data_IF_127232725406
#
_entry.id   IF_127232725406
#
_cell.length_a   1.000
_cell.length_b   1.000
_cell.length_c   1.000
_cell.angle_alpha   90.00
_cell.angle_beta   90.00
_cell.angle_gamma   90.00
#
_symmetry.space_group_name_H-M   'P 1'
#
loop_
_entity.id
_entity.type
_entity.pdbx_description
1 polymer ?
#
# COMPACT_ATOMS: atom_id res chain seq x y z
N UNK A 1 -10.64 6.68 28.74
CA UNK A 1 -9.88 8.25 28.33
C UNK A 1 -8.23 8.35 28.44
N UNK A 2 -7.54 7.02 29.16
CA UNK A 2 -6.22 6.96 29.42
C UNK A 2 -5.37 6.83 28.34
N UNK A 3 -5.67 5.85 28.05
CA UNK A 3 -5.24 5.03 26.59
C UNK A 3 -4.49 5.96 25.42
N UNK A 4 -5.59 6.75 24.91
CA UNK A 4 -5.45 7.50 23.99
C UNK A 4 -4.38 9.66 24.23
N UNK A 5 -4.47 9.33 25.61
CA UNK A 5 -3.63 10.20 25.80
C UNK A 5 -2.25 9.89 26.14
N UNK A 6 -1.91 8.48 26.63
CA UNK A 6 -0.27 7.91 26.82
C UNK A 6 0.19 7.57 25.31
N UNK A 7 -0.78 7.36 24.50
CA UNK A 7 -0.06 6.91 22.84
C UNK A 7 0.09 8.06 22.22
N UNK A 8 -0.58 9.69 22.48
CA UNK A 8 0.05 10.89 22.02
C UNK A 8 1.13 10.86 22.74
N UNK A 9 1.28 11.31 24.34
CA UNK A 9 2.49 11.15 24.50
C UNK A 9 4.12 10.60 24.31
N UNK A 10 3.74 9.28 24.20
CA UNK A 10 4.49 8.22 23.55
C UNK A 10 5.06 8.50 22.31
N UNK A 11 4.24 8.57 21.30
CA UNK A 11 4.42 9.44 19.83
C UNK A 11 5.21 10.31 19.87
N UNK A 12 4.94 11.52 20.63
CA UNK A 12 5.68 12.77 20.73
C UNK A 12 7.14 12.78 21.21
N UNK A 13 7.55 11.71 22.01
CA UNK A 13 8.53 11.14 22.13
C UNK A 13 9.38 10.43 21.46
N UNK A 14 8.66 9.57 20.56
CA UNK A 14 9.23 8.85 19.67
C UNK A 14 9.81 9.42 18.19
N UNK A 15 9.26 10.43 17.89
CA UNK A 15 8.96 11.02 16.61
C UNK A 15 8.32 12.46 16.81
N UNK A 16 9.32 13.49 17.77
CA UNK A 16 9.14 14.68 17.58
C UNK A 16 8.88 15.55 16.70
N UNK A 17 9.22 15.95 15.75
CA UNK A 17 9.55 16.50 14.45
C UNK A 17 7.97 16.23 13.63
N UNK A 18 7.81 15.29 14.00
CA UNK A 18 6.37 15.24 13.19
C UNK A 18 5.04 15.76 14.11
N UNK A 19 5.02 15.83 14.93
CA UNK A 19 3.93 16.23 16.16
C UNK A 19 4.08 17.82 15.92
N UNK A 20 5.08 18.61 15.54
CA UNK A 20 4.62 20.07 15.04
C UNK A 20 4.24 20.20 14.12
N UNK A 21 4.78 19.71 13.31
CA UNK A 21 4.45 19.36 11.70
C UNK A 21 2.71 19.35 11.55
N UNK A 22 2.03 18.67 11.87
CA UNK A 22 0.80 17.92 11.98
C UNK A 22 -0.11 19.19 12.88
N UNK A 23 0.23 19.88 13.85
CA UNK A 23 -0.03 20.93 14.89
C UNK A 23 -0.10 22.15 14.22
N UNK A 24 0.97 22.49 13.42
CA UNK A 24 0.87 23.36 12.27
C UNK A 24 0.28 23.60 11.00
N UNK A 25 0.22 22.77 10.91
CA UNK A 25 -1.00 22.45 9.84
C UNK A 25 -1.88 21.20 9.00
N UNK A 26 -3.06 21.66 10.68
CA UNK A 26 -4.21 20.23 10.59
C UNK A 26 -4.88 19.93 9.65
N UNK A 27 -4.77 21.13 8.64
CA UNK A 27 -5.69 20.46 7.25
C UNK A 27 -4.62 20.23 5.83
N UNK A 28 -3.62 19.84 5.82
CA UNK A 28 -2.78 19.34 5.32
C UNK A 28 -2.72 17.83 5.18
N UNK A 29 -3.42 17.23 4.06
CA UNK A 29 -3.05 15.81 3.86
C UNK A 29 -1.65 14.83 4.18
N UNK A 30 -0.90 16.22 3.68
CA UNK A 30 0.83 16.35 3.43
C UNK A 30 1.70 16.10 4.51
N UNK A 31 1.19 17.12 5.40
CA UNK A 31 1.47 16.86 6.97
C UNK A 31 1.23 15.20 7.68
N UNK A 32 0.28 14.91 7.41
CA UNK A 32 -0.43 13.22 8.13
C UNK A 32 0.41 12.54 7.23
N UNK A 33 0.28 12.45 6.06
CA UNK A 33 0.91 11.35 5.43
C UNK A 33 3.04 11.77 6.04
N UNK A 34 2.97 12.80 6.08
CA UNK A 34 4.84 12.72 6.59
C UNK A 34 4.74 12.00 8.23
N UNK A 35 3.89 12.67 8.96
CA UNK A 35 3.66 11.55 9.95
C UNK A 35 3.58 10.44 10.32
N UNK A 36 2.76 9.98 9.34
CA UNK A 36 2.50 8.26 9.30
C UNK A 36 3.63 7.76 8.88
N UNK A 37 4.81 7.95 7.59
CA UNK A 37 5.94 7.83 7.19
C UNK A 37 6.87 7.51 9.03
N UNK A 38 7.03 8.46 8.94
CA UNK A 38 7.80 8.87 10.47
C UNK A 38 7.25 7.46 11.59
N UNK A 39 6.45 7.57 11.75
CA UNK A 39 5.58 6.16 12.50
C UNK A 39 5.76 5.00 12.08
N UNK A 40 5.32 5.06 10.89
CA UNK A 40 5.88 3.70 9.92
C UNK A 40 7.65 3.25 10.34
N UNK A 41 8.66 3.65 10.31
CA UNK A 41 10.00 3.76 10.34
C UNK A 41 10.26 3.28 11.87
N UNK A 42 9.58 3.65 12.20
CA UNK A 42 9.88 2.91 13.99
C UNK A 42 8.35 1.89 14.43
N UNK A 43 8.26 1.01 13.36
CA UNK A 43 7.13 -0.11 13.44
C UNK A 43 5.82 0.62 13.72
N UNK A 44 5.86 1.74 14.43
CA UNK A 44 4.22 2.11 14.88
C UNK A 44 2.73 2.05 13.79
N UNK A 45 2.84 0.82 13.27
CA UNK A 45 2.04 0.87 12.10
C UNK A 45 0.43 1.11 12.19
N UNK A 46 -0.05 0.79 13.16
CA UNK A 46 -1.29 1.60 13.63
C UNK A 46 -1.54 3.06 13.66
N UNK A 47 -0.30 3.98 14.24
CA UNK A 47 -0.42 4.90 14.40
C UNK A 47 -0.03 5.85 13.31
N UNK A 48 0.27 4.96 12.42
CA UNK A 48 0.95 5.39 10.63
C UNK A 48 -0.46 5.29 9.89
N UNK A 49 -1.10 4.11 10.06
CA UNK A 49 -2.29 4.00 9.26
C UNK A 49 -3.35 4.82 9.77
N UNK A 50 -3.53 5.62 11.08
CA UNK A 50 -4.16 6.38 11.50
C UNK A 50 -4.31 7.90 10.28
N UNK A 51 -2.78 8.04 11.10
CA UNK A 51 -2.30 9.19 9.77
C UNK A 51 -2.52 9.08 8.82
N UNK A 52 -2.42 8.19 7.89
CA UNK A 52 -2.87 7.72 6.56
C UNK A 52 -4.10 8.03 6.37
N UNK A 53 -5.01 7.94 7.59
CA UNK A 53 -6.86 8.25 7.52
C UNK A 53 -7.24 9.29 7.55
N UNK A 54 -6.29 10.37 8.46
CA UNK A 54 -6.21 11.64 8.19
C UNK A 54 -6.19 12.51 7.45
N UNK A 55 -5.04 11.77 6.57
CA UNK A 55 -4.22 12.51 5.24
C UNK A 55 -5.84 12.46 3.86
N UNK A 56 -6.39 10.94 3.84
CA UNK A 56 -7.26 10.43 3.18
C UNK A 56 -8.82 11.93 3.27
N UNK A 57 -8.70 12.32 4.54
CA UNK A 57 -9.53 12.77 4.96
C UNK A 57 -9.56 14.26 4.83
N UNK A 58 -8.50 14.60 4.85
CA UNK A 58 -8.07 16.27 3.49
C UNK A 58 -8.24 16.57 2.45
N UNK A 59 -8.05 15.30 1.89
CA UNK A 59 -7.70 15.09 0.57
C UNK A 59 -7.77 13.41 -0.20
N UNK A 60 -9.06 12.74 -0.25
CA UNK A 60 -9.53 12.12 -0.71
C UNK A 60 -9.64 11.31 -1.93
N UNK A 61 -8.87 12.19 -3.13
CA UNK A 61 -8.63 11.90 -4.08
C UNK A 61 -6.87 11.85 -4.50
N UNK A 62 -6.10 11.93 -3.73
CA UNK A 62 -4.83 11.73 -3.55
C UNK A 62 -4.48 10.26 -3.43
N UNK A 63 -4.45 9.73 -4.40
CA UNK A 63 -3.83 7.93 -4.61
C UNK A 63 -2.84 7.62 -3.46
N UNK A 64 -1.58 8.54 -3.58
CA UNK A 64 -0.65 7.90 -2.45
C UNK A 64 -1.00 7.77 -1.25
N UNK A 65 -1.69 8.50 -0.38
CA UNK A 65 -2.46 8.39 0.76
C UNK A 65 -2.83 6.85 1.15
N UNK A 66 -3.89 6.73 0.13
CA UNK A 66 -4.16 4.87 0.09
C UNK A 66 -3.46 4.12 0.14
N UNK A 67 -2.33 4.38 -1.10
CA UNK A 67 -1.31 2.89 -1.18
C UNK A 67 -0.75 3.42 -0.17
N UNK A 68 -0.13 4.29 0.65
CA UNK A 68 0.67 4.22 1.89
C UNK A 68 -0.34 3.31 2.95
N UNK A 69 -1.84 3.96 3.00
CA UNK A 69 -2.24 3.00 4.58
C UNK A 69 -2.28 1.73 3.89
N UNK A 70 -2.94 0.92 2.53
CA UNK A 70 -2.86 -0.04 1.88
C UNK A 70 -1.57 -1.26 2.35
N UNK A 71 -0.40 -0.18 2.36
CA UNK A 71 0.90 -1.14 2.82
C UNK A 71 0.60 -1.51 4.11
N UNK A 72 0.54 -0.42 5.23
CA UNK A 72 0.28 -1.18 6.70
C UNK A 72 -0.82 -2.01 7.16
N UNK A 73 -1.68 -2.16 6.29
CA UNK A 73 -2.58 -3.09 6.04
C UNK A 73 -1.77 -4.46 5.35
N UNK A 74 -1.23 -4.73 4.61
CA UNK A 74 -0.36 -5.49 4.46
C UNK A 74 0.56 -6.29 5.02
N UNK A 75 1.19 -5.04 5.94
CA UNK A 75 2.12 -5.31 7.45
C UNK A 75 1.42 -5.78 8.28
N UNK A 76 -0.03 -5.93 8.91
CA UNK A 76 -0.70 -5.88 9.73
C UNK A 76 -1.29 -7.29 9.16
N UNK A 77 -1.10 -8.10 8.19
CA UNK A 77 -2.13 -8.89 7.56
C UNK A 77 -3.43 -8.72 7.49
N UNK A 78 -3.84 -7.18 6.85
CA UNK A 78 -5.25 -7.12 6.77
C UNK A 78 -5.31 -7.38 5.05
N UNK A 79 -5.35 -8.23 4.28
CA UNK A 79 -5.32 -8.30 3.15
C UNK A 79 -6.86 -8.10 2.35
N UNK A 80 -7.85 -7.96 2.99
CA UNK A 80 -8.97 -7.35 2.47
C UNK A 80 -8.91 -6.06 2.43
N UNK A 81 -8.55 -5.35 3.32
CA UNK A 81 -8.43 -3.86 3.97
C UNK A 81 -6.83 -3.48 2.69
N UNK A 82 -5.83 -4.13 3.21
CA UNK A 82 -5.13 -3.62 1.91
C UNK A 82 -5.60 -3.48 0.13
N UNK A 83 -6.74 -4.81 0.00
CA UNK A 83 -6.61 -5.09 -1.64
C UNK A 83 -7.50 -4.08 -1.97
N UNK A 84 -8.63 -3.79 -1.01
CA UNK A 84 -9.56 -2.54 -0.95
C UNK A 84 -9.55 -1.03 -1.41
N UNK A 85 -7.81 -0.14 -0.31
CA UNK A 85 -6.94 0.78 -0.66
C UNK A 85 -6.55 0.74 -2.19
N UNK A 86 -5.87 -0.28 -2.30
CA UNK A 86 -5.27 -0.23 -3.60
C UNK A 86 -5.65 -0.72 -4.75
N UNK A 87 -6.96 -1.06 -4.84
CA UNK A 87 -8.29 -0.76 -5.89
C UNK A 87 -8.37 0.71 -5.93
N UNK A 88 -8.85 1.67 -4.79
CA UNK A 88 -8.81 3.19 -4.75
C UNK A 88 -7.98 3.51 -5.72
N UNK A 89 -6.53 3.02 -4.84
CA UNK A 89 -5.73 4.00 -5.75
C UNK A 89 -5.12 3.78 -6.82
N UNK A 90 -5.51 2.32 -7.36
CA UNK A 90 -5.24 1.97 -8.78
C UNK A 90 -6.30 2.45 -10.18
N UNK A 91 -6.90 3.15 -9.16
CA UNK A 91 -8.70 3.96 -9.91
C UNK A 91 -8.14 5.62 -9.81
N UNK A 92 -7.46 6.02 -9.26
CA UNK A 92 -6.91 7.45 -9.22
C UNK A 92 -5.59 7.83 -10.28
N UNK A 93 -4.45 6.46 -9.60
CA UNK A 93 -3.90 6.29 -10.91
C UNK A 93 -3.64 5.14 -11.50
N UNK A 94 -4.09 5.38 -12.60
CA UNK A 94 -3.96 3.65 -13.11
C UNK A 94 -2.05 3.26 -14.16
N UNK A 95 -1.09 4.30 -14.01
CA UNK A 95 0.15 4.35 -14.29
C UNK A 95 1.45 4.29 -13.48
N UNK A 96 0.58 3.83 -11.91
CA UNK A 96 1.52 3.51 -10.90
C UNK A 96 1.77 1.68 -10.57
N UNK A 97 2.83 1.53 -11.33
CA UNK A 97 3.18 -0.21 -10.83
C UNK A 97 3.26 -0.59 -9.91
N UNK A 98 3.50 0.03 -8.74
CA UNK A 98 3.59 -0.43 -7.46
C UNK A 98 2.63 -0.55 -6.91
N UNK A 99 1.51 0.46 -6.97
CA UNK A 99 0.14 0.37 -7.00
C UNK A 99 -0.52 -1.40 -7.67
N UNK A 100 -0.59 -1.34 -8.69
CA UNK A 100 -0.90 -2.73 -9.50
C UNK A 100 -0.01 -4.19 -8.81
N UNK A 101 1.32 -3.67 -8.66
CA UNK A 101 2.59 -5.02 -7.75
C UNK A 101 1.71 -5.42 -6.61
N UNK A 102 1.24 -4.39 -5.35
CA UNK A 102 0.90 -4.74 -4.29
C UNK A 102 -0.60 -4.88 -4.43
N UNK A 103 -1.38 -4.84 -5.55
CA UNK A 103 -2.69 -5.18 -5.83
C UNK A 103 -2.64 -6.82 -5.48
N UNK A 104 -1.79 -6.76 -6.70
CA UNK A 104 -2.13 -8.47 -6.99
C UNK A 104 -1.43 -9.38 -6.12
N UNK A 105 -0.21 -8.82 -5.02
CA UNK A 105 0.11 -9.44 -3.54
C UNK A 105 -1.05 -9.36 -2.77
N UNK A 106 -1.86 -8.95 -2.63
CA UNK A 106 -2.97 -8.72 -1.80
C UNK A 106 -3.94 -9.64 -2.09
N UNK A 107 -4.39 -9.63 -3.36
CA UNK A 107 -5.39 -10.66 -3.86
C UNK A 107 -4.56 -12.09 -3.93
N UNK A 108 -3.45 -12.57 -4.35
CA UNK A 108 -2.75 -13.64 -3.95
C UNK A 108 -2.67 -14.21 -2.37
N UNK A 109 -2.45 -13.68 -1.71
CA UNK A 109 -2.31 -13.70 -0.17
C UNK A 109 -3.87 -14.18 0.03
N UNK A 110 -5.15 -13.73 -0.50
CA UNK A 110 -6.44 -13.32 -0.16
C UNK A 110 -6.85 -15.19 -1.17
N UNK A 111 -5.75 -15.53 -1.86
CA UNK A 111 -5.72 -16.87 -2.61
C UNK A 111 -7.36 -16.57 -3.87
N UNK A 112 -7.26 -15.06 -4.57
CA UNK A 112 -8.14 -14.58 -5.58
C UNK A 112 -7.09 -14.57 -6.72
N UNK A 113 -6.88 -16.17 -7.15
CA UNK A 113 -5.65 -15.45 -8.07
C UNK A 113 -6.26 -15.09 -9.67
N UNK A 114 -7.39 -15.21 -10.39
CA UNK A 114 -8.30 -14.41 -10.69
C UNK A 114 -8.17 -12.73 -11.08
N UNK A 115 -8.27 -12.35 -9.74
CA UNK A 115 -7.50 -10.81 -9.46
C UNK A 115 -6.43 -10.49 -9.62
N UNK A 116 -5.52 -11.77 -8.77
CA UNK A 116 -4.04 -11.06 -8.92
C UNK A 116 -3.46 -11.16 -10.05
N UNK A 117 -4.35 -12.52 -11.03
CA UNK A 117 -3.49 -12.25 -12.52
C UNK A 117 -3.65 -11.06 -13.43
N UNK A 118 -5.02 -10.44 -13.08
CA UNK A 118 -5.41 -8.65 -13.58
C UNK A 118 -4.23 -8.05 -13.16
N UNK A 119 -3.94 -7.87 -12.06
CA UNK A 119 -3.40 -6.80 -10.64
C UNK A 119 -1.76 -7.10 -12.07
N UNK A 120 -1.33 -7.93 -11.78
CA UNK A 120 0.01 -8.35 -12.30
C UNK A 120 0.20 -8.18 -13.56
N UNK A 121 -0.67 -8.44 -14.59
CA UNK A 121 -0.51 -8.54 -16.02
C UNK A 121 -0.54 -7.04 -16.35
N UNK A 122 -1.25 -5.88 -15.37
CA UNK A 122 -1.37 -4.19 -15.36
C UNK A 122 0.22 -3.99 -15.04
N UNK A 123 0.45 -4.49 -14.12
CA UNK A 123 1.86 -4.64 -13.75
C UNK A 123 2.78 -4.51 -14.42
N UNK A 124 3.08 -5.89 -14.90
CA UNK A 124 3.82 -6.44 -15.94
C UNK A 124 3.72 -4.98 -17.01
N UNK A 125 2.75 -4.90 -17.84
CA UNK A 125 2.91 -3.83 -18.85
C UNK A 125 3.33 -2.21 -18.39
N UNK A 126 3.52 -2.11 -16.93
CA UNK A 126 3.81 -0.37 -16.49
C UNK A 126 5.42 -0.87 -16.11
N UNK A 127 5.53 -2.10 -16.23
CA UNK A 127 7.08 -2.08 -15.34
C UNK A 127 8.00 -2.14 -16.54
N UNK A 128 8.97 -0.88 -17.02
CA UNK A 128 10.39 -0.58 -17.41
C UNK A 128 11.44 -1.07 -16.91
N UNK A 129 11.91 -1.54 -15.71
CA UNK A 129 13.11 -1.46 -14.96
C UNK A 129 13.04 -3.14 -15.12
N UNK A 130 14.32 -3.38 -15.13
CA UNK A 130 15.08 -4.89 -14.85
C UNK A 130 14.38 -5.63 -13.57
N UNK A 131 15.18 -4.72 -12.15
CA UNK A 131 14.57 -5.12 -10.98
C UNK A 131 13.34 -5.67 -10.42
N UNK A 132 12.23 -4.84 -11.18
CA UNK A 132 11.07 -4.65 -11.02
C UNK A 132 9.93 -5.90 -11.74
N UNK A 133 10.66 -5.25 -13.10
CA UNK A 133 10.21 -6.90 -13.96
C UNK A 133 10.34 -7.93 -13.46
N UNK A 134 11.61 -8.63 -13.00
CA UNK A 134 12.00 -9.68 -12.57
C UNK A 134 11.00 -10.04 -11.26
N UNK A 135 10.92 -9.17 -10.25
CA UNK A 135 10.02 -9.32 -9.24
C UNK A 135 8.16 -9.24 -9.54
N UNK A 136 7.41 -8.86 -10.50
CA UNK A 136 6.60 -8.86 -11.37
C UNK A 136 6.16 -10.25 -12.04
N UNK A 137 7.40 -11.01 -12.84
CA UNK A 137 7.21 -11.91 -13.35
C UNK A 137 7.14 -12.97 -12.55
N UNK A 138 7.74 -12.86 -11.60
CA UNK A 138 7.95 -14.56 -10.34
C UNK A 138 6.56 -14.42 -9.71
N UNK A 139 6.41 -13.36 -9.26
CA UNK A 139 4.57 -13.32 -8.80
C UNK A 139 3.98 -13.64 -10.12
N UNK A 140 3.80 -13.00 -10.91
CA UNK A 140 2.79 -13.07 -12.38
C UNK A 140 2.76 -14.86 -12.52
N UNK A 141 3.72 -14.76 -12.81
CA UNK A 141 3.72 -16.50 -13.31
C UNK A 141 3.22 -17.52 -11.98
N UNK A 142 3.42 -17.23 -10.92
CA UNK A 142 3.31 -18.08 -9.73
C UNK A 142 1.29 -18.21 -9.26
N UNK A 143 1.06 -17.23 -9.89
CA UNK A 143 -0.30 -16.69 -9.78
C UNK A 143 -0.81 -17.49 -10.96
N UNK A 144 -0.40 -17.84 -12.82
CA UNK A 144 -0.86 -17.97 -13.45
C UNK A 144 -0.96 -19.54 -12.97
N UNK A 145 0.50 -20.07 -12.85
CA UNK A 145 0.10 -21.70 -12.40
C UNK A 145 -0.80 -22.17 -11.28
N UNK A 146 -1.12 -21.16 -10.50
CA UNK A 146 -2.22 -21.86 -9.44
C UNK A 146 -3.80 -20.98 -9.81
N UNK A 147 -3.67 -21.01 -11.00
CA UNK A 147 -4.97 -20.98 -12.02
C UNK A 147 -5.01 -21.86 -13.26
N UNK A 148 -3.43 -22.89 -12.96
CA UNK A 148 -3.74 -23.59 -14.09
C UNK A 148 -3.17 -23.10 -15.66
N UNK A 149 -3.44 -22.12 -16.14
CA UNK A 149 -2.92 -21.34 -17.02
C UNK A 149 -1.07 -21.45 -17.71
N UNK A 150 -0.91 -22.81 -17.86
CA UNK A 150 0.75 -22.84 -18.04
C UNK A 150 1.25 -22.55 -19.28
N UNK A 151 0.08 -22.46 -20.09
CA UNK A 151 0.61 -22.06 -21.47
C UNK A 151 0.72 -20.15 -21.10
N UNK A 152 0.00 -19.28 -20.84
CA UNK A 152 0.27 -17.93 -20.37
C UNK A 152 1.56 -17.83 -19.66
N UNK A 153 1.88 -18.44 -18.55
CA UNK A 153 2.86 -19.07 -17.95
C UNK A 153 4.21 -19.26 -18.42
N UNK A 154 4.17 -19.86 -19.59
CA UNK A 154 5.44 -20.27 -20.14
C UNK A 154 5.93 -18.90 -21.10
N UNK A 155 4.78 -18.25 -21.50
CA UNK A 155 5.09 -17.22 -22.21
C UNK A 155 5.67 -15.88 -21.90
N UNK A 156 5.26 -15.62 -20.12
CA UNK A 156 6.28 -14.34 -19.27
C UNK A 156 7.69 -14.72 -19.46
N UNK A 157 8.44 -16.31 -19.11
CA UNK A 157 9.48 -16.56 -18.67
C UNK A 157 10.22 -16.54 -20.60
N UNK A 158 9.86 -16.41 -21.65
CA UNK A 158 10.36 -16.17 -22.52
C UNK A 158 11.02 -15.03 -23.23
#
# INVERSE_FOLDING_TARGET
MNQAYESASFVRCVVPETADIVAANPESGDAWMKKGHALAKVSMMREAEECYAMAISCDPFNWEYYRHRAHRFLSCWRFEDAAADFVIASRLNPNDWNVFYHLGLSYFLLRDYAKAAKAYARCYELTDADPELIAVTDWYYMTLKRLGNDEEAAKILA
#
